data_IF_245563303749
#
_entry.id   IF_245563303749
#
_cell.length_a   1.000
_cell.length_b   1.000
_cell.length_c   1.000
_cell.angle_alpha   90.00
_cell.angle_beta   90.00
_cell.angle_gamma   90.00
#
_symmetry.space_group_name_H-M   'P 1'
#
loop_
_entity.id
_entity.type
_entity.pdbx_description
1 polymer ?
#
# COMPACT_ATOMS: atom_id res chain seq x y z
N UNK A 1 -10.23 -0.25 -7.25
CA UNK A 1 -9.32 -1.39 -6.65
C UNK A 1 -8.65 -1.54 -5.04
N UNK A 2 -9.46 -2.61 -4.19
CA UNK A 2 -9.38 -3.71 -4.50
C UNK A 2 -9.85 -4.87 -6.18
N UNK A 3 -8.44 -4.42 -7.07
CA UNK A 3 -8.32 -4.50 -8.59
C UNK A 3 -9.29 -3.55 -9.22
N UNK A 4 -10.03 -2.49 -9.00
CA UNK A 4 -10.82 -1.61 -9.93
C UNK A 4 -11.82 -2.79 -11.17
N UNK A 5 -12.47 -3.82 -10.38
CA UNK A 5 -13.35 -4.92 -10.50
C UNK A 5 -12.44 -6.29 -10.47
N UNK A 6 -11.05 -6.56 -11.04
CA UNK A 6 -10.18 -7.50 -10.82
C UNK A 6 -10.51 -8.48 -9.77
N UNK A 7 -10.17 -9.63 -9.62
CA UNK A 7 -9.98 -10.58 -8.68
C UNK A 7 -8.52 -11.08 -8.39
N UNK A 8 -8.06 -10.99 -7.59
CA UNK A 8 -6.39 -10.99 -7.02
C UNK A 8 -6.27 -12.85 -6.73
N UNK A 9 -5.53 -13.16 -7.40
CA UNK A 9 -5.41 -14.78 -7.23
C UNK A 9 -3.60 -15.02 -6.81
N UNK A 10 -3.48 -16.37 -5.99
CA UNK A 10 -2.31 -16.04 -5.37
C UNK A 10 -1.96 -17.23 -5.38
N UNK A 11 -0.66 -18.19 -6.53
CA UNK A 11 -0.53 -19.40 -6.92
C UNK A 11 -0.02 -20.13 -4.96
N UNK A 12 -0.37 -20.94 -4.97
CA UNK A 12 0.01 -22.15 -4.01
C UNK A 12 1.46 -22.52 -3.48
N UNK A 13 2.20 -22.35 -4.14
CA UNK A 13 3.45 -22.28 -4.41
C UNK A 13 4.79 -20.94 -5.27
N UNK A 14 5.59 -21.21 -4.45
CA UNK A 14 6.74 -19.90 -5.18
C UNK A 14 6.66 -20.00 -6.56
N UNK A 15 6.71 -19.29 -7.89
CA UNK A 15 6.72 -19.26 -8.86
C UNK A 15 7.25 -17.97 -9.26
N UNK A 16 8.32 -17.19 -8.52
CA UNK A 16 8.99 -16.44 -8.77
C UNK A 16 9.93 -16.02 -7.99
N UNK A 17 10.72 -15.98 -7.88
CA UNK A 17 12.33 -15.10 -7.27
C UNK A 17 12.58 -13.60 -7.09
N UNK A 18 12.87 -12.82 -6.51
CA UNK A 18 13.23 -11.61 -6.67
C UNK A 18 14.83 -11.68 -6.60
N UNK A 19 15.49 -11.32 -8.08
CA UNK A 19 17.33 -11.39 -8.12
C UNK A 19 17.17 -9.74 -7.00
N UNK A 20 17.68 -10.18 -5.94
CA UNK A 20 18.03 -9.14 -4.74
C UNK A 20 19.81 -8.25 -5.30
N UNK A 21 20.70 -9.79 -5.67
CA UNK A 21 22.08 -9.42 -4.86
C UNK A 21 22.26 -8.90 -6.44
N UNK A 22 21.94 -7.61 -6.91
CA UNK A 22 22.77 -7.22 -8.39
C UNK A 22 23.54 -5.92 -7.82
N UNK A 23 24.80 -6.43 -7.65
CA UNK A 23 25.74 -5.09 -6.43
C UNK A 23 26.47 -4.10 -7.90
N UNK A 24 26.52 -5.01 -8.93
CA UNK A 24 27.23 -4.08 -10.10
C UNK A 24 25.88 -3.84 -10.65
N UNK A 25 24.98 -3.66 -10.98
CA UNK A 25 23.68 -2.80 -11.17
C UNK A 25 23.43 -1.73 -11.01
N UNK A 26 23.21 -0.93 -11.77
CA UNK A 26 22.24 0.66 -10.96
C UNK A 26 21.37 0.42 -10.84
N UNK A 27 21.08 0.88 -9.64
CA UNK A 27 19.83 1.04 -8.57
C UNK A 27 19.15 1.80 -9.22
N UNK A 28 17.31 2.24 -9.67
CA UNK A 28 17.24 3.29 -9.78
C UNK A 28 17.50 4.72 -8.78
N UNK A 29 17.31 4.63 -7.57
CA UNK A 29 17.75 5.14 -6.52
C UNK A 29 18.85 5.65 -6.58
N UNK A 30 20.22 5.10 -7.63
CA UNK A 30 21.18 6.12 -7.67
C UNK A 30 21.57 6.89 -9.26
N UNK A 31 20.25 7.04 -9.69
CA UNK A 31 20.09 7.78 -10.57
C UNK A 31 19.53 8.67 -10.69
N UNK A 32 18.57 8.99 -9.22
CA UNK A 32 18.10 10.29 -8.81
C UNK A 32 18.01 10.25 -7.45
N UNK A 33 19.42 10.67 -7.14
CA UNK A 33 20.02 10.95 -5.36
C UNK A 33 19.13 11.95 -5.14
N UNK A 34 19.38 13.17 -5.18
CA UNK A 34 18.22 14.48 -4.83
C UNK A 34 16.96 14.42 -4.71
N UNK A 35 16.05 13.21 -5.56
CA UNK A 35 14.64 13.10 -5.48
C UNK A 35 13.98 12.31 -4.50
N UNK A 36 14.99 11.24 -4.62
CA UNK A 36 14.60 9.93 -4.00
C UNK A 36 13.87 9.84 -2.88
N UNK A 37 14.18 10.53 -2.17
CA UNK A 37 13.75 10.65 -0.79
C UNK A 37 12.19 11.50 -1.09
N UNK A 38 12.55 12.58 -1.42
CA UNK A 38 11.14 12.93 -1.68
C UNK A 38 9.90 12.30 -2.43
N UNK A 39 10.00 11.81 -3.38
CA UNK A 39 9.76 11.00 -4.05
C UNK A 39 9.18 9.25 -3.33
N UNK A 40 9.91 9.01 -2.68
CA UNK A 40 9.55 8.04 -1.60
C UNK A 40 8.37 8.24 -0.62
N UNK A 41 8.33 9.82 0.07
CA UNK A 41 7.93 10.24 0.95
C UNK A 41 6.59 10.71 0.64
N UNK A 42 6.50 11.15 -0.60
CA UNK A 42 4.99 11.71 -1.22
C UNK A 42 4.35 9.99 -1.50
N UNK A 43 4.90 9.43 -1.95
CA UNK A 43 4.48 7.86 -1.95
C UNK A 43 3.88 7.16 -0.79
N UNK A 44 4.73 7.34 -0.06
CA UNK A 44 4.29 6.89 1.31
C UNK A 44 2.86 7.12 1.78
N UNK A 45 2.68 8.65 1.96
CA UNK A 45 1.85 9.85 2.27
C UNK A 45 0.49 9.22 1.36
N UNK A 46 0.78 9.37 0.09
CA UNK A 46 -0.55 8.96 -0.63
C UNK A 46 -1.72 7.83 -0.28
N UNK A 47 -0.26 6.43 -0.39
CA UNK A 47 -0.49 5.24 0.40
C UNK A 47 -1.26 5.20 1.46
N UNK A 48 -0.48 6.23 2.60
CA UNK A 48 -1.25 6.38 3.81
C UNK A 48 -2.68 7.04 3.97
N UNK A 49 -3.11 7.83 2.72
CA UNK A 49 -4.28 7.89 2.55
C UNK A 49 -5.28 7.56 1.90
N UNK A 50 -4.91 6.83 0.90
CA UNK A 50 -5.60 5.33 0.25
C UNK A 50 -6.29 5.17 1.03
N UNK A 51 -4.73 4.24 1.97
CA UNK A 51 -5.58 2.94 3.05
C UNK A 51 -5.89 3.26 4.01
N UNK A 52 -6.62 4.53 4.00
CA UNK A 52 -6.77 5.15 5.81
C UNK A 52 -5.89 5.07 7.14
N UNK A 53 -4.48 4.98 6.46
CA UNK A 53 -3.68 4.45 7.61
C UNK A 53 -3.92 5.59 8.79
N UNK A 54 -3.98 4.75 10.09
CA UNK A 54 -3.80 5.51 11.51
C UNK A 54 -2.83 5.14 12.52
N UNK A 55 -2.64 6.51 12.75
CA UNK A 55 -1.72 6.09 14.21
C UNK A 55 -2.20 5.09 14.83
N UNK A 56 -0.75 4.78 15.80
CA UNK A 56 -0.78 3.84 16.71
C UNK A 56 -1.95 3.02 17.27
N UNK A 57 -2.83 2.55 17.40
CA UNK A 57 -3.85 2.42 18.16
C UNK A 57 -4.96 3.28 18.91
N UNK A 58 -4.69 4.22 17.20
CA UNK A 58 -6.23 5.25 17.27
C UNK A 58 -7.00 5.07 16.32
N UNK A 59 -7.96 5.43 15.56
CA UNK A 59 -8.45 5.74 14.75
C UNK A 59 -8.54 7.06 13.99
N UNK A 60 -7.48 7.93 14.55
CA UNK A 60 -7.09 8.83 13.64
C UNK A 60 -6.17 8.89 13.04
N UNK A 61 -6.38 8.82 11.24
CA UNK A 61 -5.63 9.18 10.08
C UNK A 61 -4.12 9.89 10.20
N UNK A 62 -3.20 9.00 9.91
CA UNK A 62 -1.79 9.77 9.50
C UNK A 62 -1.84 10.58 8.79
N UNK A 63 -2.89 10.82 7.43
CA UNK A 63 -3.28 11.86 6.61
C UNK A 63 -4.71 11.99 6.78
N UNK A 64 -4.74 13.58 6.86
CA UNK A 64 -6.15 13.93 7.12
C UNK A 64 -6.73 13.89 6.09
N UNK A 65 -8.50 13.44 6.30
CA UNK A 65 -9.34 12.66 5.24
C UNK A 65 -9.87 14.36 3.72
N UNK A 66 -9.20 15.38 4.62
CA UNK A 66 -9.15 16.76 4.23
C UNK A 66 -8.09 17.44 3.44
N UNK A 67 -7.02 16.57 3.67
CA UNK A 67 -5.67 16.93 3.30
C UNK A 67 -5.71 17.96 1.71
N UNK A 68 -5.19 18.95 1.68
CA UNK A 68 -4.67 19.58 0.63
C UNK A 68 -3.78 19.60 0.13
N UNK A 69 -2.87 18.28 0.02
CA UNK A 69 -1.69 17.78 -0.22
C UNK A 69 -2.20 17.49 -1.92
N UNK A 70 -1.44 18.18 -2.77
CA UNK A 70 -1.43 18.07 -4.49
C UNK A 70 -1.20 16.44 -4.68
N UNK A 71 0.01 15.92 -3.81
CA UNK A 71 0.76 14.78 -4.63
C UNK A 71 -0.07 13.53 -3.88
N UNK A 72 -1.16 14.21 -3.04
CA UNK A 72 -1.95 12.97 -2.35
C UNK A 72 -2.81 12.87 -3.00
N UNK A 73 -3.82 13.93 -3.49
CA UNK A 73 -4.90 13.56 -4.21
C UNK A 73 -5.18 14.11 -5.35
N UNK A 74 -4.02 14.25 -5.92
CA UNK A 74 -3.78 14.19 -7.59
C UNK A 74 -4.89 12.87 -8.54
N UNK A 75 -5.18 12.99 -9.28
CA UNK A 75 -6.06 12.11 -10.39
C UNK A 75 -6.79 10.71 -9.35
N UNK A 76 -6.56 10.77 -8.14
CA UNK A 76 -7.40 10.42 -7.45
C UNK A 76 -9.14 9.54 -7.86
N UNK A 77 -9.52 10.11 -9.05
CA UNK A 77 -10.90 9.40 -9.29
C UNK A 77 -10.27 8.52 -10.54
N UNK A 78 -9.17 8.92 -11.10
CA UNK A 78 -8.19 7.35 -12.08
C UNK A 78 -7.71 6.30 -11.60
N UNK A 79 -6.78 6.86 -10.25
CA UNK A 79 -5.58 5.62 -9.85
C UNK A 79 -6.28 5.65 -8.26
N UNK A 80 -7.83 5.57 -7.66
CA UNK A 80 -7.99 5.93 -6.26
C UNK A 80 -8.07 4.02 -6.21
N UNK A 81 -8.75 4.19 -4.82
CA UNK A 81 -9.47 2.65 -4.20
C UNK A 81 -10.62 2.15 -5.68
N UNK A 82 -10.71 3.25 -6.64
CA UNK A 82 -11.98 2.60 -7.64
C UNK A 82 -13.60 2.08 -6.31
N UNK A 83 -14.20 1.63 -7.14
CA UNK A 83 -15.79 1.46 -6.21
C UNK A 83 -16.49 0.33 -6.40
N UNK A 84 -16.11 -0.75 -6.66
CA UNK A 84 -16.17 -2.16 -6.60
C UNK A 84 -16.44 -2.51 -5.65
N UNK A 85 -15.67 -2.18 -4.33
CA UNK A 85 -15.05 -3.36 -3.04
C UNK A 85 -14.77 -1.57 -1.87
N UNK A 86 -14.99 -1.91 -1.08
CA UNK A 86 -14.73 -0.81 0.10
C UNK A 86 -13.19 -1.13 0.82
N UNK A 87 -12.46 -0.07 1.20
CA UNK A 87 -12.04 -0.39 2.14
C UNK A 87 -11.50 -1.22 3.62
N UNK A 88 -13.20 -0.89 3.93
CA UNK A 88 -13.21 -2.11 5.37
C UNK A 88 -13.34 -3.57 4.81
N UNK A 89 -14.30 -3.85 3.45
CA UNK A 89 -13.75 -5.37 3.02
C UNK A 89 -12.66 -5.76 2.75
N UNK A 90 -11.30 -4.45 2.48
CA UNK A 90 -10.19 -4.84 2.16
C UNK A 90 -9.19 -5.80 3.41
N UNK A 91 -9.54 -4.55 4.40
CA UNK A 91 -9.40 -5.34 5.96
C UNK A 91 -9.84 -6.81 6.34
N UNK A 92 -10.99 -6.58 6.20
CA UNK A 92 -11.32 -7.95 6.65
C UNK A 92 -11.20 -9.27 5.76
N UNK A 93 -11.26 -9.48 4.42
CA UNK A 93 -11.20 -10.35 3.52
C UNK A 93 -9.41 -10.79 4.09
N UNK A 94 -8.53 -9.05 4.10
CA UNK A 94 -7.21 -9.63 4.38
C UNK A 94 -6.72 -10.20 5.76
N UNK A 95 -7.66 -9.96 6.46
CA UNK A 95 -7.76 -9.92 8.02
C UNK A 95 -6.95 -9.38 8.81
N UNK A 96 -6.74 -8.11 8.31
CA UNK A 96 -6.00 -7.04 8.85
C UNK A 96 -6.78 -6.17 9.99
N UNK A 97 -6.20 -5.80 10.93
CA UNK A 97 -7.08 -4.92 11.86
C UNK A 97 -5.81 -3.61 11.99
N UNK A 98 -6.11 -2.88 10.83
CA UNK A 98 -5.12 -1.60 11.22
C UNK A 98 -5.52 -0.60 12.09
N UNK A 99 -6.16 -0.05 12.70
CA UNK A 99 -6.29 0.37 13.63
C UNK A 99 -5.09 -0.03 15.31
N UNK A 100 -5.68 -1.67 15.72
CA UNK A 100 -4.76 -2.33 16.65
C UNK A 100 -2.90 -2.84 16.17
N UNK A 101 -3.17 -2.72 14.82
CA UNK A 101 -1.96 -3.37 14.30
C UNK A 101 -1.88 -4.72 14.43
N UNK A 102 -3.16 -5.60 14.34
CA UNK A 102 -3.19 -7.07 14.37
C UNK A 102 -3.24 -7.91 13.11
N UNK A 103 -2.87 -8.73 12.75
CA UNK A 103 -3.32 -9.19 11.61
C UNK A 103 -3.18 -11.29 12.01
N UNK A 104 -4.44 -11.46 10.99
CA UNK A 104 -5.11 -12.83 10.98
C UNK A 104 -4.24 -13.33 10.39
N UNK A 105 -3.49 -15.06 10.81
CA UNK A 105 -2.82 -15.03 8.96
C UNK A 105 -3.32 -16.25 8.27
N UNK A 106 -4.56 -15.84 7.34
CA UNK A 106 -5.62 -16.34 6.61
C UNK A 106 -4.81 -16.89 5.34
N UNK A 107 -3.41 -16.65 4.59
CA UNK A 107 -2.59 -16.74 3.35
C UNK A 107 -2.11 -17.38 3.56
N UNK A 108 -0.64 -17.24 4.98
CA UNK A 108 0.00 -19.06 4.99
C UNK A 108 0.12 -19.46 6.44
N UNK A 109 0.20 -21.19 5.90
CA UNK A 109 -0.20 -21.67 7.04
C UNK A 109 0.75 -21.33 8.26
N UNK A 110 0.53 -21.86 9.47
CA UNK A 110 1.07 -21.75 10.10
C UNK A 110 2.65 -23.20 10.03
N UNK A 111 4.01 -22.48 10.16
CA UNK A 111 5.04 -23.79 9.54
C UNK A 111 4.77 -24.05 10.65
#
# INVERSE_FOLDING_TARGET
>A
MWTHGWDIFSPNENIMYHYYYRKKAKKFWSLLPHDWVTHRDRAIRRIQFLLNATKDKTTERVVPADTQEEYVIVDLDKYGLGKSRTLAEYYEFAGLDHVNKKVENKFCPKA
#
